data_IF_048257292929
#
_entry.id   IF_048257292929
#
_cell.length_a   1.000
_cell.length_b   1.000
_cell.length_c   1.000
_cell.angle_alpha   90.00
_cell.angle_beta   90.00
_cell.angle_gamma   90.00
#
_symmetry.space_group_name_H-M   'P 1'
#
loop_
_entity.id
_entity.type
_entity.pdbx_description
1 polymer ?
#
# COMPACT_ATOMS: atom_id res chain seq x y z
N UNK A 1 4.64 -22.79 4.69
CA UNK A 1 4.10 -21.88 4.96
C UNK A 1 3.30 -21.84 3.48
N UNK A 2 1.71 -22.37 3.35
CA UNK A 2 0.60 -21.71 2.23
C UNK A 2 0.45 -20.62 1.72
N UNK A 3 0.32 -20.04 0.71
CA UNK A 3 -0.08 -18.53 0.21
C UNK A 3 -1.26 -19.07 -1.09
N UNK A 4 -2.54 -18.00 -0.42
CA UNK A 4 -3.57 -17.48 -1.73
C UNK A 4 -3.36 -16.54 -1.47
N UNK A 5 -2.94 -16.02 -2.82
CA UNK A 5 -3.11 -14.67 -3.49
C UNK A 5 -4.04 -14.61 -4.17
N UNK A 6 -4.19 -12.89 -3.83
CA UNK A 6 -5.68 -12.25 -4.70
C UNK A 6 -5.74 -11.38 -5.53
N UNK A 7 -5.99 -10.93 -6.61
CA UNK A 7 -5.47 -9.46 -7.31
C UNK A 7 -5.51 -8.37 -6.48
N UNK A 8 -6.31 -8.16 -5.20
CA UNK A 8 -6.01 -7.03 -4.27
C UNK A 8 -4.88 -7.30 -3.40
N UNK A 9 -4.16 -7.93 -3.03
CA UNK A 9 -3.23 -8.42 -2.52
C UNK A 9 -2.28 -7.99 -3.10
N UNK A 10 -1.68 -8.19 -4.88
CA UNK A 10 -1.01 -7.62 -5.38
C UNK A 10 -1.03 -6.36 -5.70
N UNK A 11 -2.27 -5.82 -5.25
CA UNK A 11 -2.62 -4.33 -5.51
C UNK A 11 -1.92 -3.68 -4.31
N UNK A 12 -2.14 -4.09 -3.12
CA UNK A 12 -2.10 -4.04 -1.82
C UNK A 12 -0.31 -4.09 -1.70
N UNK A 13 0.57 -5.18 -2.33
CA UNK A 13 2.28 -5.34 -2.61
C UNK A 13 2.31 -4.10 -3.19
N UNK A 14 1.99 -3.28 -4.09
CA UNK A 14 2.30 -2.50 -4.97
C UNK A 14 2.43 -0.89 -4.42
N UNK A 15 1.32 -0.72 -3.51
CA UNK A 15 0.59 0.56 -2.71
C UNK A 15 1.78 0.52 -1.79
N UNK A 16 2.01 -0.54 -1.25
CA UNK A 16 2.64 -0.46 0.45
C UNK A 16 4.10 -1.04 0.15
N UNK A 17 4.31 -2.19 -0.14
CA UNK A 17 5.47 -2.63 -0.66
C UNK A 17 6.26 -2.93 0.57
N UNK A 18 4.97 -3.72 1.38
CA UNK A 18 4.91 -4.37 2.69
C UNK A 18 5.25 -5.89 2.61
N UNK A 19 6.11 -6.74 3.00
CA UNK A 19 6.19 -7.97 3.20
C UNK A 19 5.47 -8.94 4.31
N UNK A 20 5.73 -8.23 5.44
CA UNK A 20 4.43 -8.68 6.76
C UNK A 20 3.08 -7.97 5.84
N UNK A 21 2.72 -7.10 5.53
CA UNK A 21 1.33 -7.00 5.09
C UNK A 21 0.89 -8.23 4.43
N UNK A 22 1.60 -8.49 2.97
CA UNK A 22 1.69 -9.29 1.96
C UNK A 22 1.50 -10.84 2.28
N UNK A 23 2.17 -11.00 3.42
CA UNK A 23 2.22 -12.29 4.26
C UNK A 23 0.67 -12.53 4.72
N UNK A 24 0.83 -11.50 5.70
CA UNK A 24 -0.63 -11.82 6.32
C UNK A 24 -1.64 -11.78 5.40
N UNK A 25 -2.05 -11.06 4.57
CA UNK A 25 -3.33 -10.64 3.57
C UNK A 25 -3.67 -12.11 3.12
N UNK A 26 -2.36 -13.32 2.47
CA UNK A 26 -2.11 -14.34 2.19
C UNK A 26 -2.35 -15.35 2.54
N UNK A 27 -1.86 -15.41 3.80
CA UNK A 27 -2.20 -16.60 4.68
C UNK A 27 -3.74 -17.35 5.10
N UNK A 28 -3.33 -18.57 4.64
CA UNK A 28 -5.07 -18.94 4.79
C UNK A 28 -5.86 -18.55 6.52
N UNK A 29 -7.18 -18.06 6.52
CA UNK A 29 -7.71 -17.46 7.68
C UNK A 29 -7.26 -18.28 9.05
N UNK A 30 -7.31 -19.69 8.76
CA UNK A 30 -6.82 -20.55 10.19
C UNK A 30 -6.40 -20.26 10.37
N UNK A 31 -4.83 -20.62 9.79
CA UNK A 31 -3.11 -20.24 9.83
C UNK A 31 -3.40 -18.43 11.02
N UNK A 32 -3.57 -17.35 9.95
CA UNK A 32 -3.44 -16.35 10.26
C UNK A 32 -4.37 -15.90 11.96
N UNK A 33 -5.52 -16.43 12.21
CA UNK A 33 -6.17 -16.64 13.25
C UNK A 33 -5.32 -17.41 14.44
N UNK A 34 -4.43 -18.11 14.11
CA UNK A 34 -3.39 -18.57 14.82
C UNK A 34 -2.55 -17.65 15.53
N UNK A 35 -2.12 -16.71 14.48
CA UNK A 35 -0.92 -15.87 14.85
C UNK A 35 -1.02 -14.94 15.48
N UNK A 36 -1.70 -14.39 16.63
CA UNK A 36 -1.60 -13.31 17.61
C UNK A 36 -1.07 -11.87 17.03
N UNK A 37 -1.86 -11.95 15.83
CA UNK A 37 -2.04 -10.10 14.91
C UNK A 37 -3.11 -9.80 15.21
N UNK A 38 -2.77 -8.60 15.76
CA UNK A 38 -3.70 -6.90 16.60
C UNK A 38 -4.27 -6.75 14.47
N UNK A 39 -5.65 -7.03 14.48
CA UNK A 39 -5.88 -6.30 12.82
C UNK A 39 -6.98 -5.53 13.26
N UNK A 40 -7.09 -4.32 13.03
CA UNK A 40 -8.38 -3.42 13.14
C UNK A 40 -8.91 -3.92 11.74
N UNK A 41 -10.50 -4.22 12.12
CA UNK A 41 -11.22 -3.93 10.98
C UNK A 41 -12.24 -2.54 11.12
N UNK A 42 -11.43 -1.76 9.94
CA UNK A 42 -11.55 -0.18 9.87
C UNK A 42 -12.34 0.24 8.20
N UNK A 43 -13.02 -1.31 7.84
CA UNK A 43 -13.22 -0.96 6.33
C UNK A 43 -14.34 -0.05 6.44
N UNK A 44 -15.48 -0.30 6.68
CA UNK A 44 -16.84 0.11 6.92
C UNK A 44 -17.11 1.10 5.59
N UNK A 45 -17.26 2.48 6.22
CA UNK A 45 -17.40 3.26 5.28
C UNK A 45 -16.82 3.57 3.77
N UNK A 46 -15.75 3.55 3.81
CA UNK A 46 -14.88 3.53 2.30
C UNK A 46 -15.06 2.28 1.43
N UNK A 47 -15.64 1.34 2.09
CA UNK A 47 -15.95 -0.25 1.46
C UNK A 47 -17.42 -0.07 0.72
N UNK A 48 -18.38 0.72 1.50
CA UNK A 48 -19.57 0.91 1.10
C UNK A 48 -19.66 1.98 -0.18
N UNK A 49 -19.01 3.14 -0.09
CA UNK A 49 -18.88 4.16 -1.35
C UNK A 49 -18.56 3.54 -2.55
N UNK A 50 -17.40 2.50 -2.17
CA UNK A 50 -16.79 1.85 -3.50
C UNK A 50 -17.67 1.10 -4.18
N UNK A 51 -18.37 0.19 -3.25
CA UNK A 51 -19.62 -0.43 -3.92
C UNK A 51 -20.50 -0.25 -4.60
N UNK A 52 -20.76 1.27 -3.89
CA UNK A 52 -21.96 2.10 -4.51
C UNK A 52 -22.16 2.59 -5.73
N UNK A 53 -20.99 2.88 -5.64
CA UNK A 53 -19.82 4.26 -7.48
C UNK A 53 -19.91 2.74 -8.44
N UNK A 54 -19.32 1.26 -7.66
CA UNK A 54 -19.64 0.48 -8.67
C UNK A 54 -20.90 0.52 -9.80
N UNK A 55 -21.85 -0.06 -8.67
CA UNK A 55 -23.39 -0.29 -8.90
C UNK A 55 -23.90 0.73 -9.89
N UNK A 56 -23.66 2.09 -9.60
CA UNK A 56 -23.97 2.98 -10.41
C UNK A 56 -23.16 3.29 -11.87
N UNK A 57 -21.90 2.71 -12.01
CA UNK A 57 -21.29 2.55 -13.02
C UNK A 57 -22.37 1.29 -13.90
N UNK A 58 -22.72 0.61 -13.20
CA UNK A 58 -23.46 -0.70 -14.42
C UNK A 58 -25.06 -0.28 -14.64
N UNK A 59 -25.57 0.69 -13.54
CA UNK A 59 -26.96 1.08 -13.84
C UNK A 59 -26.89 1.64 -14.86
N UNK A 60 -26.04 2.89 -15.38
CA UNK A 60 -25.88 3.59 -15.96
C UNK A 60 -25.53 2.93 -17.32
N UNK A 61 -24.57 2.24 -17.06
CA UNK A 61 -24.23 1.19 -18.53
C UNK A 61 -25.50 0.57 -19.17
N UNK A 62 -26.64 0.11 -17.89
CA UNK A 62 -27.99 -0.62 -18.61
C UNK A 62 -28.97 0.87 -19.07
N UNK A 63 -28.89 1.67 -18.24
CA UNK A 63 -29.50 2.88 -18.86
C UNK A 63 -29.37 3.30 -20.15
N UNK A 64 -28.19 3.28 -21.09
CA UNK A 64 -27.38 3.52 -21.79
C UNK A 64 -27.88 2.55 -23.34
N UNK A 65 -28.26 1.29 -22.43
CA UNK A 65 -29.05 0.32 -23.58
C UNK A 65 -27.36 -0.41 -23.68
N UNK A 66 -26.37 -0.63 -23.10
CA UNK A 66 -25.40 -1.51 -23.33
C UNK A 66 -25.64 -3.11 -22.03
N UNK A 67 -25.26 -3.73 -23.55
CA UNK A 67 -25.91 -4.91 -23.00
C UNK A 67 -24.12 -5.94 -22.08
N UNK A 68 -25.25 -5.75 -20.88
CA UNK A 68 -24.13 -6.33 -19.35
C UNK A 68 -24.53 -7.57 -19.42
N UNK A 69 -23.47 -8.78 -18.93
CA UNK A 69 -23.92 -10.05 -18.93
C UNK A 69 -23.83 -10.32 -17.33
N UNK A 70 -24.37 -10.13 -16.52
CA UNK A 70 -24.45 -10.33 -14.94
C UNK A 70 -24.56 -12.00 -14.09
N UNK A 71 -23.92 -11.48 -12.81
CA UNK A 71 -24.10 -12.45 -12.24
C UNK A 71 -25.98 -12.88 -11.87
N UNK A 72 -26.26 -13.92 -11.59
CA UNK A 72 -27.88 -14.26 -11.06
C UNK A 72 -28.25 -14.14 -9.71
N UNK A 73 -29.20 -13.76 -9.17
CA UNK A 73 -29.41 -13.34 -8.18
C UNK A 73 -29.09 -13.79 -7.44
N UNK A 74 -28.09 -13.93 -6.03
CA UNK A 74 -27.96 -14.78 -5.21
C UNK A 74 -26.51 -15.38 -5.52
N UNK A 75 -25.62 -14.45 -6.79
CA UNK A 75 -24.50 -15.09 -7.21
C UNK A 75 -23.82 -13.90 -6.84
N UNK A 76 -22.14 -14.26 -6.50
CA UNK A 76 -21.38 -12.68 -6.53
C UNK A 76 -20.79 -13.15 -7.71
N UNK A 77 -20.58 -13.74 -8.85
CA UNK A 77 -20.13 -13.98 -10.04
C UNK A 77 -20.35 -14.87 -11.67
N UNK A 78 -20.40 -14.23 -12.70
CA UNK A 78 -21.07 -15.45 -13.63
C UNK A 78 -20.69 -16.46 -13.55
N UNK A 79 -21.73 -17.52 -13.84
CA UNK A 79 -21.16 -18.88 -14.25
C UNK A 79 -20.03 -19.04 -15.08
N UNK A 80 -19.22 -19.90 -14.81
CA UNK A 80 -18.32 -20.07 -15.75
C UNK A 80 -18.21 -20.86 -17.02
N UNK A 81 -19.71 -21.31 -17.16
CA UNK A 81 -19.99 -21.57 -18.34
C UNK A 81 -20.58 -20.09 -19.16
N UNK A 82 -21.16 -19.37 -18.62
CA UNK A 82 -21.56 -18.66 -19.26
C UNK A 82 -20.18 -17.23 -19.67
N UNK A 83 -19.20 -17.35 -18.43
CA UNK A 83 -17.75 -16.76 -19.28
C UNK A 83 -17.30 -16.94 -19.90
N UNK A 84 -17.31 -18.22 -20.04
CA UNK A 84 -16.86 -18.98 -21.18
C UNK A 84 -17.01 -18.69 -22.87
N UNK A 85 -18.58 -18.80 -22.76
CA UNK A 85 -19.41 -18.42 -23.93
C UNK A 85 -19.17 -16.93 -24.21
N UNK A 86 -19.06 -15.75 -23.39
CA UNK A 86 -18.37 -14.64 -23.21
C UNK A 86 -17.44 -14.46 -24.09
N UNK A 87 -16.27 -15.04 -23.50
CA UNK A 87 -15.20 -14.74 -23.82
C UNK A 87 -14.60 -15.80 -25.47
N UNK A 88 -15.60 -16.49 -25.45
CA UNK A 88 -15.74 -17.10 -27.47
C UNK A 88 -16.58 -16.26 -28.08
N UNK A 89 -16.97 -15.16 -27.49
CA UNK A 89 -17.68 -14.42 -28.84
C UNK A 89 -18.96 -15.08 -28.89
N UNK A 90 -19.30 -15.99 -28.35
CA UNK A 90 -20.76 -16.88 -28.44
C UNK A 90 -21.64 -16.00 -28.06
N UNK A 91 -21.58 -15.24 -26.72
CA UNK A 91 -22.84 -14.21 -25.82
C UNK A 91 -22.86 -13.00 -26.38
N UNK A 92 -24.03 -12.66 -26.98
CA UNK A 92 -24.41 -11.44 -27.47
C UNK A 92 -23.87 -10.15 -26.74
N UNK A 93 -23.29 -10.32 -25.02
CA UNK A 93 -23.45 -9.07 -24.35
C UNK A 93 -21.94 -8.56 -24.81
N UNK A 94 -21.88 -7.21 -24.60
CA UNK A 94 -21.10 -6.13 -24.74
C UNK A 94 -20.41 -6.22 -23.75
N UNK A 95 -20.65 -6.38 -22.54
CA UNK A 95 -19.73 -6.51 -21.32
C UNK A 95 -20.21 -7.26 -20.46
N UNK A 96 -19.22 -8.46 -19.69
CA UNK A 96 -19.30 -9.19 -18.62
C UNK A 96 -19.17 -8.44 -17.35
N UNK A 97 -19.84 -8.29 -16.06
CA UNK A 97 -19.56 -8.38 -14.81
C UNK A 97 -19.21 -9.42 -14.24
N UNK A 98 -17.97 -9.24 -12.95
CA UNK A 98 -17.66 -10.18 -12.00
C UNK A 98 -17.69 -11.69 -12.92
N UNK A 99 -16.71 -11.41 -13.93
CA UNK A 99 -16.12 -12.55 -14.95
C UNK A 99 -15.54 -13.15 -13.61
N UNK A 100 -15.80 -14.71 -13.53
CA UNK A 100 -15.16 -15.57 -12.57
C UNK A 100 -14.03 -16.18 -13.46
N UNK A 101 -12.38 -16.09 -12.74
CA UNK A 101 -11.43 -16.07 -13.40
C UNK A 101 -10.12 -16.90 -12.18
N UNK A 102 -10.59 -18.06 -13.15
CA UNK A 102 -9.95 -19.06 -11.92
C UNK A 102 -8.23 -19.25 -12.20
N UNK A 103 -7.65 -19.87 -10.99
CA UNK A 103 -5.91 -20.15 -11.72
C UNK A 103 -5.87 -21.28 -13.02
N UNK A 104 -4.89 -21.12 -13.87
CA UNK A 104 -4.88 -21.93 -14.63
C UNK A 104 -3.38 -22.74 -14.45
N UNK A 105 -3.01 -24.12 -15.30
CA UNK A 105 -1.93 -24.43 -15.29
C UNK A 105 -0.95 -23.55 -16.47
N UNK A 106 -1.10 -23.33 -17.11
CA UNK A 106 -0.66 -22.11 -18.28
C UNK A 106 0.05 -20.79 -16.79
N UNK A 107 -1.13 -20.43 -17.03
CA UNK A 107 -0.68 -18.68 -15.58
C UNK A 107 0.39 -19.09 -14.64
N UNK A 108 0.02 -20.22 -14.34
CA UNK A 108 0.93 -21.03 -13.19
C UNK A 108 2.58 -21.20 -13.49
N UNK A 109 2.55 -21.80 -15.01
CA UNK A 109 3.82 -21.65 -15.19
C UNK A 109 4.65 -20.68 -15.87
N UNK A 110 3.49 -19.59 -16.16
CA UNK A 110 4.24 -18.36 -16.74
C UNK A 110 4.60 -17.45 -15.78
N UNK A 111 3.76 -17.42 -14.39
CA UNK A 111 4.16 -16.60 -13.36
C UNK A 111 5.86 -17.29 -12.20
N UNK A 112 6.32 -18.82 -12.59
CA UNK A 112 6.73 -19.43 -12.07
C UNK A 112 6.49 -19.79 -10.69
N UNK A 113 5.11 -20.21 -10.37
CA UNK A 113 4.69 -20.40 -9.17
C UNK A 113 5.16 -21.11 -8.39
N UNK A 114 6.00 -21.23 -7.33
CA UNK A 114 5.81 -22.21 -5.90
C UNK A 114 4.88 -23.21 -6.00
N UNK A 115 5.11 -24.17 -5.67
CA UNK A 115 3.74 -25.23 -5.02
C UNK A 115 2.98 -24.69 -3.97
N UNK A 116 3.89 -24.04 -3.38
CA UNK A 116 2.56 -23.64 -1.60
C UNK A 116 2.03 -22.50 -2.15
N UNK A 117 2.14 -22.20 -3.31
CA UNK A 117 1.28 -20.85 -3.64
C UNK A 117 0.33 -21.15 -4.56
N UNK A 118 -0.97 -20.46 -4.15
CA UNK A 118 -2.03 -20.68 -5.33
C UNK A 118 -2.74 -19.46 -5.70
N UNK A 119 -3.18 -18.88 -6.66
CA UNK A 119 -3.81 -17.92 -6.80
C UNK A 119 -5.51 -17.97 -6.40
N UNK A 120 -6.01 -17.23 -5.94
CA UNK A 120 -7.50 -17.22 -5.86
C UNK A 120 -8.55 -16.90 -7.16
N UNK A 121 -9.74 -17.34 -7.00
CA UNK A 121 -10.64 -16.72 -8.46
C UNK A 121 -10.32 -15.29 -8.26
N UNK A 122 -10.22 -14.77 -9.28
CA UNK A 122 -10.59 -12.98 -9.82
C UNK A 122 -11.56 -12.66 -10.17
N UNK A 123 -11.93 -11.89 -9.68
CA UNK A 123 -13.09 -11.31 -10.34
C UNK A 123 -13.07 -9.59 -10.81
N UNK A 124 -12.42 -9.72 -12.25
CA UNK A 124 -12.02 -8.03 -12.39
C UNK A 124 -13.68 -7.68 -12.76
N UNK A 125 -14.19 -6.29 -12.26
CA UNK A 125 -15.46 -5.59 -11.99
C UNK A 125 -15.83 -5.94 -13.71
N UNK A 126 -15.05 -5.30 -15.01
CA UNK A 126 -16.01 -5.45 -16.39
C UNK A 126 -14.45 -5.81 -17.29
N UNK A 127 -15.12 -6.62 -17.86
CA UNK A 127 -14.64 -7.03 -19.17
C UNK A 127 -15.33 -6.23 -20.58
N UNK A 128 -15.03 -5.73 -21.56
CA UNK A 128 -15.58 -5.29 -22.53
C UNK A 128 -15.25 -6.18 -23.87
N UNK A 129 -15.99 -6.47 -24.72
CA UNK A 129 -15.69 -6.20 -26.16
C UNK A 129 -15.57 -5.03 -26.76
N UNK A 130 -14.54 -4.53 -27.80
CA UNK A 130 -13.90 -3.21 -28.36
C UNK A 130 -13.90 -3.87 -29.82
N UNK A 131 -14.64 -3.03 -30.53
CA UNK A 131 -14.07 -3.05 -32.03
C UNK A 131 -12.50 -2.02 -32.17
N UNK A 132 -11.34 -2.91 -33.06
CA UNK A 132 -10.49 -1.88 -33.15
C UNK A 132 -9.95 -2.39 -34.41
N UNK A 133 -9.49 -1.72 -35.63
CA UNK A 133 -9.38 -1.99 -37.17
C UNK A 133 -9.63 -3.23 -37.48
N UNK A 134 -10.92 -3.61 -37.03
CA UNK A 134 -12.53 -4.55 -37.76
C UNK A 134 -11.84 -5.46 -36.95
N UNK A 135 -10.99 -5.85 -36.25
CA UNK A 135 -11.61 -6.91 -35.08
C UNK A 135 -11.75 -6.69 -33.96
N UNK A 136 -12.43 -7.74 -33.36
CA UNK A 136 -12.86 -7.57 -31.67
C UNK A 136 -12.03 -8.22 -30.76
N UNK A 137 -11.19 -7.25 -29.52
CA UNK A 137 -10.86 -7.54 -28.72
C UNK A 137 -11.79 -7.23 -27.48
N UNK A 138 -10.96 -8.01 -26.45
CA UNK A 138 -11.21 -7.30 -25.14
C UNK A 138 -10.48 -6.76 -24.40
N UNK A 139 -10.91 -5.92 -23.32
CA UNK A 139 -10.43 -4.88 -22.89
C UNK A 139 -10.99 -5.16 -21.05
N UNK A 140 -10.43 -5.45 -20.32
CA UNK A 140 -9.70 -5.42 -18.64
C UNK A 140 -10.52 -4.02 -18.67
N UNK A 141 -11.50 -3.99 -17.19
CA UNK A 141 -11.83 -2.45 -16.52
C UNK A 141 -12.10 -2.44 -15.55
N UNK A 142 -11.24 -1.92 -14.23
CA UNK A 142 -11.70 -1.98 -13.36
C UNK A 142 -12.52 -0.24 -12.63
N UNK A 143 -13.42 -0.43 -11.93
CA UNK A 143 -14.21 0.64 -11.70
C UNK A 143 -13.53 0.85 -10.18
N UNK A 144 -13.40 2.31 -10.25
CA UNK A 144 -12.32 2.64 -8.71
C UNK A 144 -13.28 4.35 -7.91
N UNK A 145 -13.75 4.15 -6.99
CA UNK A 145 -14.28 5.30 -6.58
C UNK A 145 -12.79 6.18 -5.86
N UNK A 146 -12.27 6.38 -7.11
CA UNK A 146 -10.86 7.97 -7.08
C UNK A 146 -10.92 8.86 -7.75
N UNK A 147 -10.60 9.93 -7.85
CA UNK A 147 -10.13 11.14 -8.55
C UNK A 147 -8.82 10.62 -9.47
N UNK A 148 -8.24 10.07 -9.42
CA UNK A 148 -7.34 9.43 -10.15
C UNK A 148 -6.41 7.87 -10.18
N UNK A 149 -6.81 6.83 -11.29
CA UNK A 149 -6.23 5.73 -11.33
C UNK A 149 -4.71 6.14 -11.08
N UNK A 150 -4.20 4.81 -9.93
CA UNK A 150 -2.83 5.18 -9.86
C UNK A 150 -2.02 3.80 -10.62
N UNK A 151 -0.83 3.64 -10.01
CA UNK A 151 0.07 2.87 -10.10
C UNK A 151 -0.40 1.37 -9.92
N UNK A 152 -0.70 0.88 -8.62
CA UNK A 152 -1.30 -0.23 -8.25
C UNK A 152 -2.26 -0.59 -8.49
N UNK A 153 -3.82 -0.05 -8.81
CA UNK A 153 -5.05 -0.15 -9.64
C UNK A 153 -4.56 -0.92 -10.88
N UNK A 154 -3.40 -0.15 -11.67
CA UNK A 154 -2.92 -1.00 -13.57
C UNK A 154 -2.28 -2.10 -13.21
N UNK A 155 -2.02 -2.39 -11.79
CA UNK A 155 -1.09 -3.89 -11.77
C UNK A 155 -2.03 -4.51 -11.13
N UNK A 156 -3.22 -4.41 -10.52
CA UNK A 156 -4.15 -5.18 -10.54
C UNK A 156 -5.18 -5.56 -11.76
N UNK A 157 -5.14 -4.87 -12.59
CA UNK A 157 -5.80 -4.72 -13.88
C UNK A 157 -5.11 -5.67 -14.88
N UNK A 158 -3.80 -5.80 -14.38
CA UNK A 158 -2.64 -6.34 -15.62
C UNK A 158 -2.80 -7.60 -14.80
N UNK A 159 -2.84 -7.70 -13.82
CA UNK A 159 -3.19 -9.14 -13.12
C UNK A 159 -4.66 -9.94 -13.63
N UNK A 160 -5.53 -9.71 -13.87
CA UNK A 160 -6.92 -9.69 -14.33
C UNK A 160 -6.48 -10.30 -15.70
N UNK A 161 -5.59 -9.58 -16.84
CA UNK A 161 -5.29 -9.42 -18.17
C UNK A 161 -4.82 -11.21 -17.95
N UNK A 162 -3.14 -11.07 -17.50
CA UNK A 162 -2.76 -12.30 -16.92
C UNK A 162 -3.44 -13.43 -16.59
N UNK A 163 -4.33 -13.60 -15.80
CA UNK A 163 -5.45 -14.67 -15.95
C UNK A 163 -6.49 -14.83 -16.98
N UNK A 164 -6.63 -14.15 -17.57
CA UNK A 164 -7.59 -13.82 -18.50
C UNK A 164 -6.51 -15.00 -19.50
N UNK A 165 -5.37 -14.41 -19.87
CA UNK A 165 -4.76 -15.28 -20.95
C UNK A 165 -4.16 -16.81 -20.48
N UNK A 166 -4.61 -16.99 -19.56
CA UNK A 166 -3.92 -18.28 -18.84
C UNK A 166 -5.73 -18.95 -19.12
N UNK A 167 -6.76 -18.85 -18.79
CA UNK A 167 -8.03 -18.96 -19.22
C UNK A 167 -8.33 -19.14 -20.81
N UNK A 168 -7.94 -18.15 -21.74
CA UNK A 168 -7.79 -18.59 -23.00
C UNK A 168 -7.06 -19.78 -23.91
N UNK A 169 -5.65 -19.83 -22.83
CA UNK A 169 -4.75 -20.86 -23.55
C UNK A 169 -5.48 -22.19 -22.92
N UNK A 170 -6.51 -22.12 -21.88
CA UNK A 170 -7.11 -23.54 -21.05
C UNK A 170 -8.18 -24.04 -21.99
N UNK A 171 -8.55 -22.83 -22.81
CA UNK A 171 -10.11 -23.54 -24.02
C UNK A 171 -9.06 -23.46 -25.55
N UNK A 172 -7.75 -23.78 -25.39
CA UNK A 172 -7.17 -24.16 -26.39
C UNK A 172 -6.17 -22.71 -27.17
N UNK A 173 -6.76 -21.90 -26.60
CA UNK A 173 -6.51 -20.58 -27.78
C UNK A 173 -5.19 -19.96 -27.50
N UNK A 174 -4.32 -19.97 -28.13
CA UNK A 174 -3.07 -19.78 -27.89
C UNK A 174 -2.36 -18.00 -28.25
N UNK A 175 -3.79 -17.43 -29.46
CA UNK A 175 -3.77 -16.04 -29.40
C UNK A 175 -4.64 -15.36 -29.20
N UNK A 176 -4.60 -15.20 -27.68
CA UNK A 176 -5.96 -14.40 -27.11
C UNK A 176 -6.45 -13.15 -28.08
N UNK A 177 -7.87 -12.45 -27.92
CA UNK A 177 -8.00 -11.54 -28.75
C UNK A 177 -8.07 -10.60 -27.13
N UNK A 178 -7.30 -10.64 -26.86
CA UNK A 178 -7.27 -9.38 -25.98
C UNK A 178 -6.44 -8.08 -26.40
N UNK A 179 -7.05 -7.11 -26.07
CA UNK A 179 -7.00 -6.00 -25.88
C UNK A 179 -5.47 -5.50 -25.59
N UNK A 180 -4.43 -4.24 -26.09
CA UNK A 180 -3.29 -4.12 -26.03
C UNK A 180 -3.35 -3.32 -24.72
N UNK A 181 -4.61 -2.36 -24.20
CA UNK A 181 -4.60 -1.08 -23.40
C UNK A 181 -6.11 -1.71 -22.62
N UNK A 182 -5.46 -1.63 -21.23
CA UNK A 182 -7.15 -2.53 -20.69
C UNK A 182 -7.13 -0.60 -19.41
N UNK A 183 -8.46 -0.35 -18.93
CA UNK A 183 -9.23 1.03 -18.30
C UNK A 183 -9.04 0.97 -16.81
N UNK A 184 -9.03 1.92 -16.33
CA UNK A 184 -9.66 2.41 -14.90
C UNK A 184 -10.78 3.02 -15.42
N UNK A 185 -12.21 2.71 -15.03
CA UNK A 185 -13.02 3.96 -14.65
C UNK A 185 -13.26 4.38 -13.43
N UNK A 186 -13.29 5.67 -12.92
CA UNK A 186 -13.10 6.31 -11.93
C UNK A 186 -13.72 7.77 -11.95
N UNK A 187 -14.11 8.35 -10.93
CA UNK A 187 -15.07 9.50 -10.80
C UNK A 187 -14.39 10.33 -11.71
N UNK A 188 -15.23 10.62 -12.81
CA UNK A 188 -15.12 11.83 -13.72
C UNK A 188 -15.03 13.16 -13.24
N UNK A 189 -14.80 14.06 -14.05
CA UNK A 189 -15.55 15.84 -14.06
C UNK A 189 -16.55 16.43 -15.09
N UNK A 190 -17.56 16.78 -14.29
CA UNK A 190 -18.42 17.15 -15.44
C UNK A 190 -19.36 16.07 -16.35
N UNK A 191 -20.04 16.22 -17.02
CA UNK A 191 -21.14 15.10 -18.46
C UNK A 191 -20.75 13.87 -18.45
N UNK A 192 -19.15 13.63 -18.10
CA UNK A 192 -18.37 12.62 -18.78
C UNK A 192 -18.18 11.49 -17.23
N UNK A 193 -19.22 11.43 -16.95
CA UNK A 193 -19.19 10.68 -15.28
C UNK A 193 -18.17 9.66 -14.90
N UNK A 194 -17.37 8.47 -15.53
CA UNK A 194 -16.71 7.64 -15.37
C UNK A 194 -15.48 7.42 -16.87
N UNK A 195 -16.30 7.00 -18.03
CA UNK A 195 -15.37 6.73 -18.87
C UNK A 195 -14.27 7.64 -19.36
N UNK A 196 -12.89 7.46 -19.08
CA UNK A 196 -12.30 8.52 -18.91
C UNK A 196 -11.00 7.67 -20.09
N UNK A 197 -10.78 8.73 -21.28
CA UNK A 197 -9.51 7.89 -21.73
C UNK A 197 -8.51 8.03 -20.90
N UNK A 198 -7.86 8.85 -19.98
CA UNK A 198 -6.73 8.82 -19.26
C UNK A 198 -6.90 7.80 -18.37
N UNK A 199 -7.80 7.49 -18.09
CA UNK A 199 -7.99 5.56 -17.47
C UNK A 199 -7.14 4.94 -18.09
N UNK A 200 -7.04 4.86 -19.57
CA UNK A 200 -6.13 4.04 -20.46
C UNK A 200 -5.12 3.45 -19.92
N UNK A 201 -4.47 2.78 -19.97
CA UNK A 201 -2.83 2.37 -19.89
C UNK A 201 -2.42 0.91 -20.56
N UNK A 202 -1.46 0.85 -20.94
CA UNK A 202 -0.44 -0.37 -21.84
C UNK A 202 -0.35 -1.35 -20.59
N UNK A 203 -0.91 -2.80 -20.83
CA UNK A 203 -1.14 -3.81 -19.90
C UNK A 203 0.39 -4.37 -19.92
N UNK A 204 1.25 -4.44 -20.82
CA UNK A 204 3.04 -4.89 -21.38
C UNK A 204 3.80 -4.51 -20.21
N UNK A 205 3.52 -3.44 -19.77
CA UNK A 205 4.59 -2.64 -18.54
C UNK A 205 3.82 -3.22 -17.16
N UNK A 206 2.72 -3.55 -17.01
CA UNK A 206 2.35 -4.27 -15.68
C UNK A 206 2.53 -5.24 -15.67
N UNK A 207 2.46 -6.11 -16.86
CA UNK A 207 2.28 -7.45 -17.25
C UNK A 207 4.34 -8.24 -16.66
N UNK A 208 4.82 -7.33 -17.08
CA UNK A 208 6.12 -7.58 -16.75
C UNK A 208 6.69 -7.18 -15.06
N UNK A 209 6.10 -6.31 -14.91
CA UNK A 209 6.15 -5.88 -13.14
C UNK A 209 5.62 -6.99 -12.56
N UNK A 210 4.45 -7.41 -13.17
CA UNK A 210 3.82 -8.80 -11.87
C UNK A 210 4.97 -9.94 -12.19
N UNK A 211 5.01 -10.42 -13.12
CA UNK A 211 6.30 -11.59 -13.76
C UNK A 211 7.58 -11.31 -12.95
N UNK A 212 7.93 -10.09 -12.72
CA UNK A 212 9.33 -9.75 -12.02
C UNK A 212 9.07 -9.86 -10.75
N UNK A 213 7.69 -9.41 -9.77
CA UNK A 213 8.06 -9.51 -8.45
C UNK A 213 7.37 -11.58 -8.10
N UNK A 214 6.56 -11.75 -8.73
CA UNK A 214 6.69 -13.23 -8.91
C UNK A 214 7.34 -14.22 -8.78
N UNK A 215 8.76 -13.72 -9.59
CA UNK A 215 9.91 -14.30 -10.08
C UNK A 215 11.01 -13.85 -9.07
N UNK A 216 10.95 -13.10 -8.23
CA UNK A 216 12.23 -12.20 -7.65
C UNK A 216 12.24 -11.86 -6.32
N UNK A 217 10.88 -11.76 -6.09
CA UNK A 217 10.00 -11.06 -4.75
C UNK A 217 9.84 -12.38 -3.86
N UNK A 218 8.72 -12.81 -4.62
CA UNK A 218 7.81 -13.80 -4.40
C UNK A 218 8.18 -14.90 -3.56
N UNK A 219 9.48 -15.63 -4.48
CA UNK A 219 10.02 -16.59 -3.60
C UNK A 219 10.57 -16.51 -2.12
N UNK A 220 11.65 -15.31 -2.30
CA UNK A 220 11.99 -14.82 -0.83
C UNK A 220 11.20 -14.79 0.51
N UNK A 221 9.75 -13.96 0.12
CA UNK A 221 8.88 -14.06 1.33
C UNK A 221 8.15 -15.84 1.29
N UNK A 222 8.07 -16.56 0.45
CA UNK A 222 7.60 -18.16 0.87
C UNK A 222 8.27 -19.02 1.33
N UNK A 223 9.63 -18.61 1.27
CA UNK A 223 11.03 -19.51 2.19
C UNK A 223 11.10 -19.00 3.44
N UNK A 224 9.83 -18.07 4.11
CA UNK A 224 9.71 -17.34 5.70
C UNK A 224 8.66 -18.48 6.04
N UNK A 225 8.96 -18.89 7.07
CA UNK A 225 7.66 -18.87 8.15
C UNK A 225 7.38 -18.14 9.18
N UNK A 226 5.78 -17.68 9.32
CA UNK A 226 5.41 -17.02 10.51
C UNK A 226 4.93 -17.82 11.31
N UNK A 227 5.37 -17.65 12.45
CA UNK A 227 4.42 -18.93 14.08
C UNK A 227 4.10 -18.26 14.89
N UNK A 228 3.59 -18.69 15.97
CA UNK A 228 3.71 -17.92 16.95
C UNK A 228 4.95 -17.71 17.81
N UNK A 229 5.31 -16.44 17.97
CA UNK A 229 6.48 -15.92 18.72
C UNK A 229 7.22 -15.49 17.77
N UNK A 230 7.69 -15.87 16.50
CA UNK A 230 8.38 -15.88 15.29
C UNK A 230 7.78 -15.20 14.24
N UNK A 231 8.24 -14.30 14.20
CA UNK A 231 8.10 -13.28 12.88
C UNK A 231 9.12 -12.87 12.22
N UNK A 232 10.06 -13.09 11.31
CA UNK A 232 11.08 -12.85 10.19
C UNK A 232 10.47 -12.02 9.54
N UNK A 233 9.39 -11.56 8.82
CA UNK A 233 8.83 -10.77 7.85
C UNK A 233 9.40 -9.33 7.57
N UNK A 234 9.83 -8.66 6.72
CA UNK A 234 10.48 -7.39 6.43
C UNK A 234 8.80 -6.64 6.51
N UNK A 235 9.22 -5.45 7.54
CA UNK A 235 7.49 -4.22 7.60
C UNK A 235 9.05 -3.00 7.43
N UNK A 236 8.13 -2.12 7.61
CA UNK A 236 8.71 -0.60 7.65
C UNK A 236 7.45 0.27 8.24
N UNK A 237 7.93 1.08 9.56
CA UNK A 237 6.28 1.56 10.14
C UNK A 237 6.93 3.02 9.09
N UNK A 238 5.99 3.46 8.80
CA UNK A 238 5.81 4.40 7.89
C UNK A 238 4.19 5.47 6.91
N UNK A 239 4.24 6.41 6.65
CA UNK A 239 2.85 7.19 6.38
C UNK A 239 1.96 6.33 6.01
N UNK A 240 2.04 5.35 5.33
CA UNK A 240 1.31 4.76 4.23
C UNK A 240 0.31 3.52 5.50
N UNK A 241 1.09 3.47 6.56
CA UNK A 241 0.56 2.28 7.61
C UNK A 241 -0.61 2.73 8.01
N UNK A 242 -0.86 3.87 8.12
CA UNK A 242 -2.04 4.79 9.06
C UNK A 242 -3.55 3.66 7.98
N UNK A 243 -3.14 3.46 6.86
CA UNK A 243 -4.14 2.77 5.86
C UNK A 243 -4.32 1.16 6.00
N UNK A 244 -3.05 0.90 6.77
CA UNK A 244 -2.97 -0.82 6.83
C UNK A 244 -3.57 -1.64 8.15
N UNK A 245 -4.56 -1.86 8.56
CA UNK A 245 -5.13 -3.13 9.57
C UNK A 245 -4.18 -3.45 10.15
N UNK A 246 -3.02 -3.57 9.86
CA UNK A 246 -1.82 -4.73 10.86
C UNK A 246 -0.81 -3.59 11.63
N UNK A 247 -1.37 -2.09 11.54
CA UNK A 247 -1.03 -1.25 12.28
C UNK A 247 -0.46 -1.40 13.42
N UNK A 248 -1.41 -1.71 14.56
CA UNK A 248 -1.31 -1.73 15.70
C UNK A 248 -0.35 -3.17 16.10
N UNK A 249 -0.60 -3.93 15.25
CA UNK A 249 0.55 -5.24 15.22
C UNK A 249 2.31 -5.06 15.10
N UNK A 250 2.18 -4.24 13.93
CA UNK A 250 3.25 -3.52 13.85
C UNK A 250 4.20 -2.31 15.16
N UNK A 251 3.49 -1.75 15.49
CA UNK A 251 3.49 -0.19 16.17
C UNK A 251 4.27 -0.91 17.83
N UNK A 252 3.62 -2.63 17.74
CA UNK A 252 4.29 -2.91 19.19
C UNK A 252 5.99 -2.92 19.30
N UNK A 253 6.41 -2.58 18.09
CA UNK A 253 7.95 -3.16 17.69
C UNK A 253 8.95 -1.56 18.11
N UNK A 254 7.81 -0.62 18.99
CA UNK A 254 8.37 0.80 18.82
C UNK A 254 7.72 1.05 20.29
N UNK A 255 6.87 0.21 20.57
CA UNK A 255 6.18 0.89 21.91
C UNK A 255 6.52 1.04 23.32
N UNK A 256 5.91 1.48 23.94
CA UNK A 256 6.36 2.18 25.57
C UNK A 256 6.21 1.12 26.21
N UNK A 257 6.09 0.32 25.87
CA UNK A 257 6.70 -1.15 27.21
C UNK A 257 8.27 -1.49 26.39
N UNK A 258 8.64 -1.31 25.49
CA UNK A 258 10.09 -1.53 25.51
C UNK A 258 10.72 -0.48 25.61
N UNK A 259 12.65 -0.73 26.06
CA UNK A 259 13.55 0.29 25.97
C UNK A 259 13.48 1.05 25.06
N UNK A 260 13.72 2.27 24.50
CA UNK A 260 14.49 2.96 22.82
C UNK A 260 15.29 2.07 22.52
N UNK A 261 16.17 1.67 23.28
CA UNK A 261 17.42 0.97 22.38
C UNK A 261 16.82 -0.52 21.85
N UNK A 262 15.84 -1.07 22.38
CA UNK A 262 15.39 -2.16 21.35
C UNK A 262 14.09 -1.88 20.34
N UNK A 263 13.65 -0.55 20.49
CA UNK A 263 12.98 -0.06 19.23
C UNK A 263 13.39 -0.43 17.47
N UNK A 264 12.62 -0.95 16.98
CA UNK A 264 12.68 -1.06 15.52
C UNK A 264 13.04 0.00 14.62
N UNK A 265 13.98 0.43 14.29
CA UNK A 265 14.57 1.04 13.64
C UNK A 265 13.71 2.60 12.68
N UNK A 266 12.45 1.66 12.17
CA UNK A 266 11.44 2.23 11.78
C UNK A 266 10.73 3.41 12.47
N UNK A 267 11.45 3.57 14.18
CA UNK A 267 11.02 4.77 14.99
C UNK A 267 11.83 5.74 14.39
N UNK A 268 13.19 5.59 13.85
CA UNK A 268 13.93 6.80 13.10
C UNK A 268 12.94 7.79 11.56
N UNK A 269 12.96 9.15 12.23
CA UNK A 269 11.90 9.84 11.12
C UNK A 269 13.27 10.19 9.85
N UNK A 270 12.54 9.73 8.40
CA UNK A 270 12.84 10.04 7.17
C UNK A 270 13.80 8.36 6.81
N UNK A 271 13.82 7.63 7.64
CA UNK A 271 14.55 6.26 6.92
C UNK A 271 13.66 5.93 6.02
N UNK A 272 14.14 5.88 4.66
CA UNK A 272 13.49 5.08 3.32
C UNK A 272 13.35 3.56 3.72
N UNK A 273 12.66 2.81 3.06
CA UNK A 273 12.26 1.27 3.13
C UNK A 273 13.49 0.44 2.78
N UNK A 274 14.25 0.79 1.64
CA UNK A 274 15.21 0.63 1.30
C UNK A 274 16.39 0.59 2.10
N UNK A 275 16.85 2.05 2.80
CA UNK A 275 17.85 1.97 3.65
C UNK A 275 17.78 1.41 4.97
N UNK A 276 16.08 0.63 5.37
CA UNK A 276 15.62 0.26 6.53
C UNK A 276 16.23 -1.96 6.06
N UNK A 277 15.70 -1.56 4.58
CA UNK A 277 16.21 -3.24 4.17
C UNK A 277 17.55 -3.50 4.16
N UNK A 278 18.83 -1.93 3.38
CA UNK A 278 20.01 -2.17 3.71
C UNK A 278 20.56 -2.68 5.45
N UNK A 279 20.33 -2.08 5.87
CA UNK A 279 20.96 -1.82 7.20
C UNK A 279 20.62 -3.46 8.13
N UNK A 280 18.98 -3.53 7.80
CA UNK A 280 18.83 -4.77 8.37
C UNK A 280 19.86 -6.15 7.53
N UNK A 281 19.85 -6.18 6.96
CA UNK A 281 21.15 -7.45 6.36
C UNK A 281 22.82 -6.97 6.58
N UNK A 282 22.49 -5.86 7.41
CA UNK A 282 24.50 -5.13 7.89
C UNK A 282 23.87 -5.44 9.75
N UNK A 283 22.92 -6.11 9.72
CA UNK A 283 22.60 -6.55 11.42
C UNK A 283 21.99 -5.18 12.17
N UNK A 284 21.76 -3.82 11.15
CA UNK A 284 21.65 -2.82 12.48
C UNK A 284 19.75 -3.27 12.22
N UNK A 285 19.31 -3.67 13.37
CA UNK A 285 17.67 -3.67 13.61
C UNK A 285 16.74 -2.57 14.31
N UNK A 286 17.82 -2.25 15.19
CA UNK A 286 17.32 -1.53 16.38
C UNK A 286 17.75 0.46 16.44
N UNK A 287 16.97 1.01 16.87
CA UNK A 287 17.35 2.43 17.18
C UNK A 287 19.06 2.29 17.92
N UNK A 288 19.13 1.46 19.22
CA UNK A 288 20.41 1.43 19.81
C UNK A 288 21.63 1.24 18.66
N UNK A 289 21.15 0.10 17.98
CA UNK A 289 22.18 -0.24 16.83
C UNK A 289 22.89 0.65 16.23
N UNK A 290 21.45 1.86 15.61
CA UNK A 290 21.65 3.07 14.91
C UNK A 290 22.53 3.90 15.50
N UNK A 291 22.35 4.00 16.33
CA UNK A 291 22.91 5.01 17.18
C UNK A 291 24.59 4.34 17.67
N UNK A 292 24.85 3.63 18.25
CA UNK A 292 26.59 3.06 18.62
C UNK A 292 26.97 2.77 16.79
N UNK A 293 26.54 2.69 16.39
CA UNK A 293 26.85 2.23 14.81
C UNK A 293 27.92 3.59 14.76
N UNK A 294 29.63 2.93 14.22
CA UNK A 294 30.39 4.38 13.68
C UNK A 294 30.30 4.88 12.43
N UNK A 295 29.38 4.08 11.40
CA UNK A 295 29.09 4.31 10.25
C UNK A 295 27.66 4.10 9.76
N UNK A 296 26.80 4.25 9.46
CA UNK A 296 25.50 3.72 8.48
C UNK A 296 26.02 2.57 7.25
N UNK A 297 27.02 2.78 6.50
CA UNK A 297 26.92 2.60 5.43
C UNK A 297 26.48 3.24 3.99
N UNK A 298 26.60 3.49 2.83
CA UNK A 298 26.20 4.23 1.80
C UNK A 298 25.48 3.14 0.76
N UNK A 299 25.04 2.20 1.16
CA UNK A 299 24.63 1.50 0.18
C UNK A 299 23.21 2.00 -0.68
N UNK A 300 22.50 3.08 0.42
CA UNK A 300 21.67 3.71 -0.63
C UNK A 300 21.60 5.48 -0.60
N UNK A 301 20.79 5.94 -1.47
CA UNK A 301 21.19 7.27 -1.39
C UNK A 301 20.87 8.15 0.03
N UNK A 302 19.47 7.59 0.40
CA UNK A 302 19.55 8.23 1.75
C UNK A 302 20.31 7.99 2.75
N UNK A 303 20.64 6.62 2.94
CA UNK A 303 22.41 6.55 3.53
C UNK A 303 23.52 7.42 3.36
N UNK A 304 23.80 7.58 2.42
CA UNK A 304 24.81 8.43 1.43
C UNK A 304 24.70 9.64 1.72
N UNK A 305 23.40 10.17 1.67
CA UNK A 305 22.81 12.00 1.70
C UNK A 305 22.30 12.25 3.58
N UNK A 306 21.65 11.10 4.09
CA UNK A 306 21.45 11.69 5.41
C UNK A 306 21.80 10.66 6.19
N UNK A 307 23.18 9.37 6.20
CA UNK A 307 23.25 8.71 7.09
C UNK A 307 23.70 9.75 8.52
N UNK A 308 24.43 10.33 8.89
CA UNK A 308 25.21 10.85 9.97
C UNK A 308 23.24 11.73 10.41
N UNK A 309 22.66 12.27 9.81
CA UNK A 309 21.43 12.93 10.09
C UNK A 309 20.45 11.75 11.00
N UNK A 310 20.63 10.52 10.30
CA UNK A 310 19.84 9.18 10.80
C UNK A 310 20.41 8.97 12.52
N UNK A 311 21.51 8.97 12.13
CA UNK A 311 22.30 8.39 13.45
C UNK A 311 22.67 9.46 14.45
N UNK A 312 22.29 10.85 14.39
CA UNK A 312 21.84 11.65 15.10
C UNK A 312 20.35 11.88 15.48
N UNK A 313 19.55 11.50 14.88
CA UNK A 313 18.28 10.91 15.18
C UNK A 313 17.80 9.85 16.21
N UNK A 314 18.65 9.03 15.97
CA UNK A 314 18.77 7.65 16.93
C UNK A 314 19.21 8.04 18.31
N UNK A 315 20.60 8.56 18.28
CA UNK A 315 21.29 9.44 19.56
C UNK A 315 20.33 9.91 20.43
N UNK A 316 19.55 10.67 19.58
CA UNK A 316 18.54 11.32 20.48
C UNK A 316 17.46 10.81 20.55
N UNK A 317 16.74 9.70 20.13
CA UNK A 317 15.37 8.62 20.43
C UNK A 317 16.12 8.17 21.73
N UNK A 318 17.97 7.22 21.64
CA UNK A 318 18.02 6.87 22.92
C UNK A 318 18.45 7.31 24.00
N UNK A 319 19.10 8.82 23.97
CA UNK A 319 19.18 9.64 24.98
C UNK A 319 17.59 10.47 26.02
N UNK A 320 16.60 10.34 25.25
CA UNK A 320 15.39 10.98 25.53
C UNK A 320 15.72 12.37 25.39
N UNK A 321 16.70 12.79 25.02
CA UNK A 321 16.72 14.05 24.93
C UNK A 321 16.54 15.00 23.28
N UNK A 322 16.26 16.29 23.71
CA UNK A 322 15.81 17.10 22.92
C UNK A 322 17.46 17.59 22.17
N UNK A 323 17.51 17.45 20.63
CA UNK A 323 18.84 17.80 20.25
C UNK A 323 18.25 18.62 18.91
N UNK A 324 19.51 19.60 18.74
CA UNK A 324 19.51 20.38 17.30
C UNK A 324 19.87 19.37 16.90
N UNK A 325 19.47 19.18 15.02
CA UNK A 325 19.73 18.58 14.17
C UNK A 325 19.61 20.00 12.90
N UNK A 326 20.54 19.33 11.58
CA UNK A 326 20.99 20.16 11.14
C UNK A 326 19.86 20.18 9.70
N UNK A 327 18.59 19.93 10.14
CA UNK A 327 17.56 19.89 9.15
C UNK A 327 16.41 21.23 9.88
N UNK A 328 15.98 21.86 8.83
CA UNK A 328 15.13 22.68 9.10
C UNK A 328 13.71 22.64 9.10
N UNK A 329 13.52 21.33 8.78
CA UNK A 329 11.97 20.67 9.09
C UNK A 329 12.04 19.56 9.24
N UNK A 330 10.77 18.96 10.05
CA UNK A 330 10.51 17.64 10.48
C UNK A 330 10.03 17.03 9.27
N UNK A 331 10.10 15.78 8.79
CA UNK A 331 9.10 14.86 8.21
C UNK A 331 7.98 14.75 8.51
N UNK A 332 6.56 15.16 8.07
CA UNK A 332 5.24 15.07 8.45
C UNK A 332 5.37 13.69 9.31
N UNK A 333 4.26 13.37 9.84
CA UNK A 333 3.99 11.87 10.76
C UNK A 333 2.38 12.58 9.77
N UNK A 334 1.80 11.32 9.45
CA UNK A 334 0.87 11.68 8.75
C UNK A 334 -0.69 12.03 8.68
N UNK A 335 -1.56 12.30 7.46
CA UNK A 335 -2.31 13.47 8.02
C UNK A 335 -3.78 12.81 8.96
N UNK A 336 -3.93 11.91 9.34
CA UNK A 336 -4.74 11.84 10.55
C UNK A 336 -4.55 12.33 11.44
N UNK A 337 -4.25 13.62 11.96
CA UNK A 337 -4.18 14.27 12.72
C UNK A 337 -5.96 14.47 13.35
N UNK A 338 -5.66 13.76 14.76
CA UNK A 338 -6.49 13.66 15.60
C UNK A 338 -6.50 14.94 16.83
N UNK A 339 -5.29 15.80 16.55
CA UNK A 339 -4.86 16.71 17.71
C UNK A 339 -3.60 17.25 16.95
N UNK A 340 -3.96 18.18 16.22
CA UNK A 340 -3.37 19.42 15.62
C UNK A 340 -2.09 20.22 16.98
N UNK A 341 -0.94 19.84 16.68
CA UNK A 341 0.39 20.58 17.68
C UNK A 341 0.61 21.94 16.98
N UNK A 342 0.48 22.78 17.11
CA UNK A 342 1.15 24.47 16.35
C UNK A 342 2.40 24.87 17.64
N UNK A 343 3.42 24.54 16.88
CA UNK A 343 4.71 25.33 18.02
C UNK A 343 5.45 26.60 17.32
N UNK A 344 5.59 27.17 17.38
CA UNK A 344 5.65 28.89 17.21
C UNK A 344 6.89 29.24 18.07
N UNK A 345 8.05 29.15 17.13
CA UNK A 345 9.57 29.40 17.39
C UNK A 345 9.61 30.73 17.52
N UNK A 346 10.61 31.90 17.89
CA UNK A 346 10.92 33.30 17.58
C UNK A 346 11.88 33.19 17.26
N UNK A 347 12.66 33.93 16.74
CA UNK A 347 14.23 34.41 17.01
C UNK A 347 14.81 35.40 17.01
N UNK A 348 15.76 35.79 17.90
CA UNK A 348 16.18 37.11 17.98
C UNK A 348 16.89 37.41 15.91
N UNK A 349 16.40 38.39 15.66
CA UNK A 349 17.07 38.30 14.22
C UNK A 349 18.39 39.00 13.69
N UNK A 350 18.99 39.59 14.89
CA UNK A 350 20.64 39.61 15.28
C UNK A 350 21.47 38.71 15.99
N UNK A 351 21.04 38.07 16.16
CA UNK A 351 22.09 37.09 17.15
C UNK A 351 22.04 35.52 16.91
N UNK A 352 20.59 35.00 16.27
CA UNK A 352 19.87 33.63 15.99
C UNK A 352 19.91 32.57 17.04
N UNK A 353 19.25 33.57 17.88
CA UNK A 353 19.17 32.21 19.06
C UNK A 353 17.80 32.08 19.52
N UNK A 354 16.95 31.35 19.80
CA UNK A 354 15.25 31.04 20.43
C UNK A 354 15.47 32.46 21.40
N UNK A 355 14.38 33.23 21.20
CA UNK A 355 14.01 34.16 22.39
C UNK A 355 12.40 33.91 22.82
N UNK A 356 11.58 32.92 21.79
CA UNK A 356 10.42 32.99 22.26
C UNK A 356 10.39 30.80 21.55
N UNK A 357 9.39 30.25 22.69
CA UNK A 357 8.73 28.65 22.24
C UNK A 357 7.62 29.27 23.07
N UNK A 358 6.73 28.62 21.66
CA UNK A 358 5.09 28.54 22.03
C UNK A 358 4.76 27.10 21.56
N UNK A 359 3.91 26.78 22.48
CA UNK A 359 3.00 25.11 21.80
C UNK A 359 1.61 25.50 21.85
N UNK A 360 0.79 25.11 21.35
CA UNK A 360 -0.56 24.75 20.83
C UNK A 360 -0.68 23.61 20.78
N UNK A 361 -1.56 23.16 21.65
CA UNK A 361 -2.13 21.66 21.26
C UNK A 361 -3.59 22.15 21.21
N UNK A 362 -4.36 21.85 19.90
CA UNK A 362 -5.74 21.69 19.13
C UNK A 362 -6.50 20.76 18.95
N UNK A 363 -7.63 20.69 18.35
CA UNK A 363 -8.70 19.80 17.88
C UNK A 363 -9.35 19.30 19.36
N UNK A 364 -9.72 17.82 19.62
CA UNK A 364 -10.81 17.01 20.21
C UNK A 364 -9.55 17.36 22.26
N UNK A 365 -8.34 17.19 21.78
CA UNK A 365 -7.56 16.92 23.14
C UNK A 365 -6.86 18.62 23.22
N UNK A 366 -7.26 20.00 23.04
CA UNK A 366 -7.42 21.07 23.10
C UNK A 366 -6.62 21.38 24.73
N UNK A 367 -5.47 21.87 24.54
CA UNK A 367 -4.84 22.31 25.78
C UNK A 367 -4.52 23.69 25.91
N UNK A 368 -4.20 24.44 26.93
CA UNK A 368 -3.86 26.23 27.17
C UNK A 368 -2.62 25.97 26.27
N UNK A 369 -2.17 27.41 26.04
CA UNK A 369 -0.52 27.29 25.25
C UNK A 369 0.40 27.12 26.51
N UNK A 370 1.02 27.06 26.04
CA UNK A 370 2.52 26.84 26.72
C UNK A 370 3.38 28.01 26.22
N UNK A 371 3.74 28.71 26.83
CA UNK A 371 4.91 29.47 26.53
C UNK A 371 6.30 29.91 27.48
N UNK A 372 7.51 29.52 27.06
CA UNK A 372 8.67 30.39 27.52
C UNK A 372 9.26 31.40 26.87
N UNK A 373 9.96 32.43 27.35
CA UNK A 373 10.69 33.07 27.19
C UNK A 373 11.82 33.01 27.23
N UNK A 374 12.65 32.78 26.67
CA UNK A 374 14.68 32.55 26.47
C UNK A 374 15.37 33.60 26.54
N UNK A 375 15.76 34.01 27.61
CA UNK A 375 16.71 35.11 28.12
C UNK A 375 18.27 35.00 27.60
N UNK A 376 18.67 33.30 27.42
CA UNK A 376 20.01 33.36 27.22
C UNK A 376 19.89 31.72 26.64
N UNK A 377 20.76 32.40 25.98
CA UNK A 377 21.10 31.31 24.65
C UNK A 377 21.15 29.54 25.13
N UNK A 378 21.89 29.36 26.38
CA UNK A 378 21.71 28.32 27.40
C UNK A 378 20.65 27.79 27.37
N UNK A 379 19.60 27.93 27.69
CA UNK A 379 18.14 27.94 27.71
C UNK A 379 16.97 27.70 27.20
N UNK A 380 17.47 28.09 25.64
CA UNK A 380 16.63 27.32 24.52
C UNK A 380 16.21 25.54 24.68
N UNK A 381 17.34 24.62 25.10
CA UNK A 381 16.77 22.95 25.41
C UNK A 381 15.91 22.89 26.74
N UNK A 382 16.28 23.68 27.66
CA UNK A 382 15.19 23.49 28.79
C UNK A 382 13.83 24.10 28.76
N UNK A 383 14.05 25.67 27.77
CA UNK A 383 12.56 26.02 27.67
C UNK A 383 12.00 24.76 26.55
N UNK A 384 12.43 24.76 25.26
CA UNK A 384 11.66 23.58 24.56
C UNK A 384 11.10 22.34 25.41
N UNK A 385 11.63 21.94 26.16
CA UNK A 385 11.65 20.82 26.48
C UNK A 385 10.42 21.15 28.05
N UNK A 386 9.86 22.08 28.69
CA UNK A 386 9.19 22.66 29.51
C UNK A 386 7.93 22.71 28.53
N UNK A 387 7.98 23.05 27.38
CA UNK A 387 6.91 23.24 26.13
C UNK A 387 6.24 22.21 25.61
N UNK A 388 7.09 21.29 25.25
CA UNK A 388 7.11 19.89 24.41
C UNK A 388 6.58 19.14 25.83
N UNK A 389 6.87 19.01 26.63
CA UNK A 389 6.82 17.90 28.17
C UNK A 389 5.06 18.40 28.07
N UNK A 390 4.55 19.64 27.89
CA UNK A 390 3.34 20.11 28.07
C UNK A 390 2.03 19.48 27.37
N UNK A 391 2.34 18.85 26.57
CA UNK A 391 2.00 18.15 25.15
C UNK A 391 1.25 16.80 25.57
#
# INVERSE_FOLDING_TARGET
MRLEIRASDLKDWFQYRCERKFIYATLPREIRDSIPVDEINDSGIRGDEGIHFEQNVLTRLIERGESVLRPKPHSYHVSPELTSAFLRGEHPAQFIYQAKLDETQSLRADLHLPANVSIRTGLPDLIEWIEEGGERRLRVIDVKHTRRPTQYHRAQVAFYALMLRGVFNSLGESNPPLHRKANIWYIGGGDQLWENERGLFDLRSYEELLRDFFRRQLPGMTSKTVERGSDPTFFHLYFKCEQCQWLQHCSKTIGDNLHPEEWDISAIPGLSHQSKSFLHRNGLRTVGSIARASQLGDGTWTLRTRGKLLKERGEAILSNQWSRLAEHHTWLMPPKIDVPIFLVVDRDPVANHLVSVGCLVGGIRAKPPTVEVITQANDELPALSRVLTSL
#
